data_IF_231238559406
#
_entry.id   IF_231238559406
#
_cell.length_a   1.000
_cell.length_b   1.000
_cell.length_c   1.000
_cell.angle_alpha   90.00
_cell.angle_beta   90.00
_cell.angle_gamma   90.00
#
_symmetry.space_group_name_H-M   'P 1'
#
loop_
_entity.id
_entity.type
_entity.pdbx_description
1 polymer ?
#
# COMPACT_ATOMS: atom_id res chain seq x y z
N UNK A 1 11.51 -14.23 10.37
CA UNK A 1 10.56 -15.29 10.89
C UNK A 1 11.01 -16.59 10.33
N UNK A 2 10.98 -17.83 11.42
CA UNK A 2 11.00 -18.90 10.44
C UNK A 2 10.04 -19.55 9.98
N UNK A 3 8.21 -18.76 10.79
CA UNK A 3 7.45 -19.49 10.23
C UNK A 3 6.71 -20.88 10.57
N UNK A 4 7.46 -21.28 11.32
CA UNK A 4 7.88 -22.88 12.03
C UNK A 4 6.76 -23.10 12.75
N UNK A 5 5.63 -22.60 13.03
CA UNK A 5 4.79 -23.22 14.17
C UNK A 5 3.58 -23.12 13.19
N UNK A 6 2.94 -24.12 14.16
CA UNK A 6 0.92 -24.31 13.09
C UNK A 6 0.63 -23.30 12.77
N UNK A 7 0.67 -22.77 13.49
CA UNK A 7 -0.19 -21.09 14.03
C UNK A 7 -0.17 -20.06 12.41
N UNK A 8 1.07 -20.42 11.63
CA UNK A 8 1.85 -19.36 10.64
C UNK A 8 1.38 -19.45 9.44
N UNK A 9 0.18 -20.32 9.05
CA UNK A 9 -0.07 -20.65 7.94
C UNK A 9 -0.57 -19.48 7.45
N UNK A 10 -1.45 -17.98 8.03
CA UNK A 10 -1.88 -16.75 7.31
C UNK A 10 -0.22 -16.06 7.55
N UNK A 11 0.10 -15.69 8.07
CA UNK A 11 1.15 -14.91 8.30
C UNK A 11 2.48 -15.63 7.19
N UNK A 12 2.76 -16.70 6.69
CA UNK A 12 3.16 -17.21 5.83
C UNK A 12 2.64 -16.85 4.55
N UNK A 13 1.71 -17.13 4.09
CA UNK A 13 0.96 -16.90 2.84
C UNK A 13 0.87 -14.99 2.43
N UNK A 14 0.67 -14.54 3.81
CA UNK A 14 0.63 -12.81 3.46
C UNK A 14 1.64 -12.50 3.39
N UNK A 15 3.17 -13.09 4.11
CA UNK A 15 4.74 -12.54 3.71
C UNK A 15 5.08 -13.06 2.40
N UNK A 16 4.81 -14.08 2.14
CA UNK A 16 4.58 -14.40 0.13
C UNK A 16 3.94 -13.44 -0.94
N UNK A 17 2.19 -12.97 -0.32
CA UNK A 17 1.90 -12.32 -1.18
C UNK A 17 2.20 -10.68 -1.13
N UNK A 18 3.14 -10.50 -0.02
CA UNK A 18 3.72 -8.82 0.11
C UNK A 18 4.50 -8.97 -0.47
N UNK A 19 5.84 -9.56 -0.32
CA UNK A 19 6.83 -9.62 -0.78
C UNK A 19 6.72 -9.75 -2.35
N UNK A 20 5.75 -11.16 -2.67
CA UNK A 20 5.59 -10.49 -4.46
C UNK A 20 5.47 -9.76 -4.63
N UNK A 21 4.61 -8.68 -4.08
CA UNK A 21 4.10 -7.46 -4.79
C UNK A 21 5.15 -6.88 -4.63
N UNK A 22 6.23 -6.05 -3.64
CA UNK A 22 6.98 -5.82 -3.22
C UNK A 22 8.32 -5.43 -4.22
N UNK A 23 8.66 -6.94 -4.35
CA UNK A 23 9.49 -7.11 -5.84
C UNK A 23 9.11 -7.27 -6.91
N UNK A 24 8.02 -7.26 -7.49
CA UNK A 24 7.62 -7.17 -9.06
C UNK A 24 6.62 -5.42 -8.99
N UNK A 25 5.61 -5.33 -9.02
CA UNK A 25 4.59 -4.46 -9.40
C UNK A 25 4.67 -3.34 -8.68
N UNK A 26 4.66 -3.50 -7.09
CA UNK A 26 4.56 -2.62 -6.21
C UNK A 26 5.47 -0.83 -7.02
N UNK A 27 6.62 -0.81 -7.35
CA UNK A 27 7.43 0.24 -7.83
C UNK A 27 6.65 0.72 -8.89
N UNK A 28 6.26 0.13 -9.68
CA UNK A 28 5.54 1.10 -10.64
C UNK A 28 4.09 1.26 -10.42
N UNK A 29 3.52 0.38 -9.90
CA UNK A 29 2.03 0.47 -9.23
C UNK A 29 2.06 1.74 -8.68
N UNK A 30 3.20 2.45 -7.72
CA UNK A 30 3.24 3.65 -7.22
C UNK A 30 3.76 4.83 -7.66
N UNK A 31 4.52 4.60 -8.82
CA UNK A 31 5.15 5.58 -9.56
C UNK A 31 3.70 5.75 -10.20
N UNK A 32 2.74 5.32 -11.09
CA UNK A 32 1.53 5.35 -11.71
C UNK A 32 0.37 6.61 -11.15
N UNK A 33 0.91 6.08 -9.51
CA UNK A 33 0.06 7.01 -8.75
C UNK A 33 0.63 7.95 -8.17
N UNK A 34 2.34 8.77 -8.84
CA UNK A 34 2.90 10.04 -8.88
C UNK A 34 3.73 10.09 -7.56
N UNK A 35 3.88 8.79 -7.09
CA UNK A 35 4.98 8.76 -6.35
C UNK A 35 6.38 8.93 -6.40
N UNK A 36 6.98 9.19 -6.40
CA UNK A 36 8.73 9.65 -6.98
C UNK A 36 9.65 9.40 -6.08
N UNK A 37 10.42 8.14 -6.51
CA UNK A 37 11.56 7.42 -5.46
C UNK A 37 13.31 8.53 -5.66
N UNK A 38 13.64 8.65 -4.69
CA UNK A 38 14.88 9.21 -4.60
C UNK A 38 16.10 7.36 -4.83
N UNK A 39 17.16 8.39 -5.96
CA UNK A 39 17.43 7.06 -6.76
C UNK A 39 18.64 6.38 -6.27
N UNK A 40 18.41 6.48 -4.42
CA UNK A 40 19.17 5.91 -4.11
C UNK A 40 18.20 4.62 -2.66
N UNK A 41 18.80 3.42 -3.15
CA UNK A 41 18.68 1.96 -2.05
C UNK A 41 19.39 2.18 -0.75
N UNK A 42 18.60 2.41 0.22
CA UNK A 42 19.26 2.63 1.74
C UNK A 42 19.24 1.08 2.20
N UNK A 43 20.50 0.36 3.33
CA UNK A 43 20.34 -0.62 3.75
C UNK A 43 20.62 -0.18 4.79
N UNK A 44 19.49 0.28 5.52
CA UNK A 44 19.28 0.27 7.01
C UNK A 44 19.48 -0.37 7.91
N UNK A 45 19.13 -1.47 7.61
CA UNK A 45 19.18 -2.88 8.37
C UNK A 45 20.23 -4.26 8.03
N UNK A 46 21.59 -3.58 7.76
CA UNK A 46 22.72 -4.78 7.17
C UNK A 46 22.67 -6.01 7.77
N UNK A 47 22.64 -6.80 7.95
CA UNK A 47 23.04 -8.26 7.88
C UNK A 47 24.41 -8.40 9.23
N UNK A 48 24.37 -8.05 10.26
CA UNK A 48 25.33 -8.33 10.78
C UNK A 48 26.50 -7.28 10.68
N UNK A 49 26.16 -6.18 10.20
CA UNK A 49 27.55 -5.35 9.13
C UNK A 49 28.16 -5.38 8.23
N UNK A 50 28.24 -6.99 7.97
CA UNK A 50 28.93 -7.34 6.69
C UNK A 50 28.03 -8.41 5.82
N UNK A 51 26.69 -7.74 5.86
CA UNK A 51 25.93 -9.01 5.62
C UNK A 51 25.37 -10.19 5.63
N UNK A 52 26.38 -10.87 6.49
CA UNK A 52 26.08 -12.29 6.81
C UNK A 52 25.11 -12.57 8.21
N UNK A 53 25.13 -12.08 8.71
CA UNK A 53 24.07 -11.82 10.03
C UNK A 53 23.11 -11.55 9.88
N UNK A 54 21.94 -11.14 10.91
CA UNK A 54 20.74 -10.79 10.92
C UNK A 54 20.47 -9.19 10.45
N UNK A 55 19.36 -9.41 9.49
CA UNK A 55 19.38 -8.22 8.81
C UNK A 55 19.02 -8.34 7.07
N UNK A 56 18.85 -7.50 6.29
CA UNK A 56 18.78 -7.72 4.64
C UNK A 56 20.39 -8.28 4.41
N UNK A 57 20.23 -9.32 3.37
CA UNK A 57 21.28 -9.30 2.90
C UNK A 57 21.60 -8.55 1.74
N UNK A 58 20.88 -7.57 1.40
CA UNK A 58 21.04 -6.51 0.12
C UNK A 58 20.46 -5.10 0.67
N UNK A 59 20.37 -4.10 0.02
CA UNK A 59 19.96 -2.91 0.14
C UNK A 59 18.24 -3.22 -0.47
N UNK A 60 17.35 -3.07 0.32
CA UNK A 60 16.31 -2.71 -0.19
C UNK A 60 15.15 -1.36 0.47
N UNK A 61 15.64 -0.77 1.63
CA UNK A 61 14.88 0.46 1.54
C UNK A 61 14.68 1.84 0.60
N UNK A 62 13.63 2.29 0.39
CA UNK A 62 13.47 3.32 -0.35
C UNK A 62 12.73 4.53 0.27
N UNK A 63 13.24 5.86 -0.28
CA UNK A 63 12.89 6.73 0.15
C UNK A 63 12.11 7.28 -0.76
N UNK A 64 11.02 7.76 -0.88
CA UNK A 64 10.41 8.93 -1.81
C UNK A 64 10.43 10.20 -1.64
N UNK A 65 10.47 10.96 -2.71
CA UNK A 65 10.44 12.48 -2.82
C UNK A 65 9.45 13.04 -1.86
N UNK A 66 9.06 14.11 -0.94
CA UNK A 66 8.75 14.72 -0.42
C UNK A 66 8.68 14.04 1.08
N UNK A 67 7.25 14.46 2.08
CA UNK A 67 7.08 14.28 3.72
C UNK A 67 6.27 13.23 3.59
N UNK A 68 6.07 12.56 4.55
CA UNK A 68 4.83 11.74 4.73
C UNK A 68 3.52 12.62 4.30
N UNK A 69 2.90 13.72 4.01
CA UNK A 69 1.87 14.06 2.94
C UNK A 69 2.45 13.75 1.41
N UNK A 70 3.09 14.36 1.34
CA UNK A 70 3.28 13.32 -0.56
C UNK A 70 3.56 12.15 -0.79
N UNK A 71 3.35 11.42 -0.01
CA UNK A 71 3.43 9.91 0.26
C UNK A 71 1.64 9.88 -0.08
N UNK A 72 1.08 10.15 1.17
CA UNK A 72 -0.41 9.98 0.98
C UNK A 72 -1.61 10.92 0.46
N UNK A 73 -1.07 11.80 -0.08
CA UNK A 73 -1.86 12.53 -0.82
C UNK A 73 -2.30 12.26 -2.34
N UNK A 74 -1.45 11.50 -3.22
CA UNK A 74 -2.32 11.03 -4.23
C UNK A 74 -3.29 9.57 -3.87
N UNK A 75 -3.50 8.89 -2.94
CA UNK A 75 -4.07 8.18 -2.51
C UNK A 75 -5.66 9.18 -1.81
N UNK A 76 -5.08 10.00 -0.84
CA UNK A 76 -6.47 10.91 -0.39
C UNK A 76 -7.02 11.89 -1.51
N UNK A 77 -6.43 12.34 -2.44
CA UNK A 77 -7.20 12.90 -3.48
C UNK A 77 -8.20 11.87 -4.09
N UNK A 78 -7.87 10.38 -4.88
CA UNK A 78 -8.64 9.67 -5.28
C UNK A 78 -9.59 8.95 -4.38
N UNK A 79 -9.31 9.09 -3.26
CA UNK A 79 -10.57 8.70 -2.44
C UNK A 79 -11.99 10.21 -2.48
N UNK A 80 -11.07 11.61 -2.06
CA UNK A 80 -12.05 12.00 -2.00
C UNK A 80 -12.78 12.35 -4.00
N UNK A 81 -12.05 11.94 -4.68
CA UNK A 81 -12.82 11.61 -5.80
C UNK A 81 -13.95 10.77 -6.12
N UNK A 82 -13.48 9.65 -5.07
CA UNK A 82 -14.72 8.39 -5.66
C UNK A 82 -15.65 8.59 -4.58
N UNK A 83 -15.66 9.66 -3.73
CA UNK A 83 -16.96 10.04 -2.70
C UNK A 83 -17.27 11.14 -3.40
N UNK A 84 -16.73 11.93 -4.28
CA UNK A 84 -17.33 13.02 -5.03
C UNK A 84 -18.83 12.26 -6.08
N UNK A 85 -18.09 11.60 -6.69
CA UNK A 85 -18.35 10.70 -7.93
C UNK A 85 -19.89 9.82 -7.24
N UNK A 86 -19.65 8.78 -6.31
CA UNK A 86 -20.35 8.75 -5.42
C UNK A 86 -21.36 9.44 -5.18
N UNK A 87 -21.61 10.49 -4.51
CA UNK A 87 -22.65 11.77 -3.99
C UNK A 87 -23.30 12.11 -4.91
N UNK A 88 -22.35 12.52 -6.33
CA UNK A 88 -22.80 12.78 -7.45
C UNK A 88 -23.95 11.62 -8.51
N UNK A 89 -23.80 10.74 -8.11
CA UNK A 89 -24.57 9.60 -8.45
C UNK A 89 -25.50 9.43 -7.80
N UNK A 90 -25.91 9.89 -6.13
CA UNK A 90 -26.94 9.33 -5.44
C UNK A 90 -27.64 10.71 -5.89
N UNK A 91 -26.98 12.05 -6.61
CA UNK A 91 -28.00 13.21 -6.73
C UNK A 91 -28.24 13.31 -8.13
N UNK A 92 -27.85 12.67 -8.92
CA UNK A 92 -28.26 11.95 -10.12
C UNK A 92 -29.27 10.96 -10.47
N UNK A 93 -29.08 10.13 -9.85
CA UNK A 93 -30.50 9.07 -9.51
C UNK A 93 -31.56 9.86 -8.67
N UNK A 94 -32.65 10.45 -9.44
CA UNK A 94 -34.02 11.00 -9.02
C UNK A 94 -33.95 10.10 -7.14
N UNK A 95 -34.65 11.11 -6.42
CA UNK A 95 -35.08 10.63 -5.35
C UNK A 95 -36.58 9.59 -5.11
N UNK A 96 -35.85 8.54 -5.62
CA UNK A 96 -37.31 7.62 -5.71
C UNK A 96 -37.17 7.57 -3.95
N UNK A 97 -38.45 8.96 -3.21
CA UNK A 97 -38.47 8.76 -2.22
C UNK A 97 -39.23 7.12 -1.86
N UNK A 98 -38.18 6.36 -0.87
CA UNK A 98 -38.82 5.23 0.08
C UNK A 98 -39.92 5.49 0.61
N UNK A 99 -41.39 5.74 0.15
CA UNK A 99 -42.49 6.19 0.60
C UNK A 99 -42.97 5.20 1.49
N UNK A 100 -43.10 5.08 3.28
CA UNK A 100 -43.57 4.26 3.75
C UNK A 100 -44.30 3.53 3.37
N UNK A 101 -44.08 1.84 3.40
CA UNK A 101 -45.50 1.03 3.61
C UNK A 101 -44.87 0.14 4.77
N UNK A 102 -44.79 -0.06 5.80
CA UNK A 102 -45.20 -0.96 6.85
C UNK A 102 -46.66 -1.11 7.10
N UNK A 103 -47.31 -2.00 7.61
CA UNK A 103 -48.50 -3.04 7.63
C UNK A 103 -49.10 -2.16 9.13
#
# INVERSE_FOLDING_TARGET
AAFDRPEDFWPRKWGEAYVGFAAGEKRSWLMERGLKFFPVVGWAERGGGNAVGHGNSVPRFHVTWGTGPGVLEPFVMRVREAQKRDQGSRTGRGRDRIAQSLP
#
